data_IF_370158137976
#
_entry.id   IF_370158137976
#
_cell.length_a   1.000
_cell.length_b   1.000
_cell.length_c   1.000
_cell.angle_alpha   90.00
_cell.angle_beta   90.00
_cell.angle_gamma   90.00
#
_symmetry.space_group_name_H-M   'P 1'
#
loop_
_entity.id
_entity.type
_entity.pdbx_description
1 polymer ?
#
# COMPACT_ATOMS: atom_id res chain seq x y z
N UNK A 1 -15.39 -17.49 -21.99
CA UNK A 1 -15.15 -16.02 -22.50
C UNK A 1 -13.90 -15.83 -21.07
N UNK A 2 -12.55 -15.74 -20.63
CA UNK A 2 -11.64 -15.78 -20.25
C UNK A 2 -11.66 -14.34 -19.57
N UNK A 3 -11.52 -14.99 -17.71
CA UNK A 3 -11.85 -13.38 -16.81
C UNK A 3 -10.89 -13.09 -16.54
N UNK A 4 -9.92 -12.26 -15.94
CA UNK A 4 -8.17 -11.98 -15.63
C UNK A 4 -9.11 -11.49 -14.68
N UNK A 5 -8.66 -12.39 -13.06
CA UNK A 5 -8.46 -12.23 -11.73
C UNK A 5 -7.44 -11.29 -11.35
N UNK A 6 -7.91 -10.18 -10.40
CA UNK A 6 -6.81 -9.15 -9.82
C UNK A 6 -5.69 -10.62 -9.05
N UNK A 7 -5.97 -11.23 -8.75
CA UNK A 7 -4.75 -12.24 -8.04
C UNK A 7 -4.06 -11.07 -7.01
N UNK A 8 -3.10 -11.50 -6.05
CA UNK A 8 -2.34 -10.73 -5.40
C UNK A 8 -1.59 -9.54 -5.59
N UNK A 9 -1.80 -9.01 -6.83
CA UNK A 9 -1.17 -7.91 -7.13
C UNK A 9 -1.35 -6.65 -6.79
N UNK A 10 -2.52 -5.87 -5.98
CA UNK A 10 -2.91 -5.56 -4.86
C UNK A 10 -2.22 -5.47 -3.67
N UNK A 11 -2.30 -6.30 -3.32
CA UNK A 11 -1.87 -7.12 -1.61
C UNK A 11 -0.05 -6.62 -2.06
N UNK A 12 0.79 -7.08 -2.87
CA UNK A 12 2.29 -6.85 -3.23
C UNK A 12 2.51 -5.23 -3.59
N UNK A 13 1.65 -4.78 -4.10
CA UNK A 13 1.34 -2.86 -4.38
C UNK A 13 1.37 -2.54 -2.59
N UNK A 14 0.95 -2.75 -1.64
CA UNK A 14 0.26 -2.77 -0.24
C UNK A 14 1.36 -2.54 0.13
N UNK A 15 2.32 -4.05 0.36
CA UNK A 15 3.26 -4.54 0.80
C UNK A 15 4.50 -3.46 0.95
N UNK A 16 4.68 -2.96 -0.59
CA UNK A 16 5.64 -1.96 -0.84
C UNK A 16 5.53 -0.32 -0.24
N UNK A 17 4.18 -0.15 -0.41
CA UNK A 17 4.14 1.70 0.06
C UNK A 17 3.99 1.33 1.96
N UNK A 18 4.17 0.55 2.10
CA UNK A 18 4.19 -0.29 3.91
C UNK A 18 5.40 0.01 4.26
N UNK A 19 6.04 -0.62 3.11
CA UNK A 19 7.50 -0.75 3.83
C UNK A 19 8.49 0.64 3.73
N UNK A 20 7.62 1.54 2.99
CA UNK A 20 8.20 3.15 2.65
C UNK A 20 8.05 3.87 3.92
N UNK A 21 6.93 3.55 3.83
CA UNK A 21 6.49 4.46 5.01
C UNK A 21 6.61 3.64 6.61
N UNK A 22 7.77 3.42 6.65
CA UNK A 22 8.08 2.81 8.31
C UNK A 22 8.64 3.74 8.81
N UNK A 23 8.18 4.09 10.07
CA UNK A 23 8.93 5.54 10.40
C UNK A 23 7.17 6.79 10.60
N UNK A 24 7.02 7.25 9.87
CA UNK A 24 5.69 7.59 10.24
C UNK A 24 4.77 7.87 11.64
N UNK A 25 5.06 8.51 11.99
CA UNK A 25 3.54 8.86 13.11
C UNK A 25 1.81 8.50 12.97
N UNK A 26 1.59 7.23 13.85
CA UNK A 26 0.52 6.79 13.84
C UNK A 26 -0.46 6.28 12.30
N UNK A 27 -1.30 6.46 11.84
CA UNK A 27 -2.11 5.51 10.77
C UNK A 27 -1.25 5.75 9.37
N UNK A 28 0.04 6.76 9.17
CA UNK A 28 0.64 6.95 8.42
C UNK A 28 1.46 5.75 7.80
N UNK A 29 1.82 5.32 8.89
CA UNK A 29 3.10 4.00 8.94
C UNK A 29 1.47 2.41 8.66
N UNK A 30 0.68 2.19 9.20
CA UNK A 30 -0.51 1.17 8.96
C UNK A 30 -1.34 1.30 8.17
N UNK A 31 -1.78 2.61 7.65
CA UNK A 31 -3.16 2.31 6.86
C UNK A 31 -2.10 2.94 5.47
N UNK A 32 -2.79 1.72 4.36
CA UNK A 32 -2.64 2.09 2.92
C UNK A 32 -2.73 3.48 3.14
N UNK A 33 -4.02 4.21 2.88
CA UNK A 33 -4.41 5.41 2.43
C UNK A 33 -3.38 6.40 2.72
N UNK A 34 -3.27 6.44 3.82
CA UNK A 34 -2.50 7.24 4.63
C UNK A 34 -1.08 7.31 4.62
N UNK A 35 -0.85 6.18 4.14
CA UNK A 35 1.21 5.82 4.03
C UNK A 35 1.25 6.37 2.53
N UNK A 36 -0.06 5.79 1.51
CA UNK A 36 0.41 6.31 0.28
C UNK A 36 0.59 7.99 0.19
N UNK A 37 -0.43 8.37 0.79
CA UNK A 37 -0.27 10.04 0.77
C UNK A 37 0.89 10.61 1.81
N UNK A 38 1.25 10.12 2.72
CA UNK A 38 2.45 10.37 3.41
C UNK A 38 3.79 9.93 2.73
N UNK A 39 4.23 9.02 1.99
CA UNK A 39 5.36 8.50 0.63
C UNK A 39 5.32 9.57 -0.59
N UNK A 40 3.85 9.85 -1.36
CA UNK A 40 3.80 10.54 -2.13
C UNK A 40 4.19 12.23 -2.17
N UNK A 41 4.08 12.48 -1.12
CA UNK A 41 4.05 14.25 -0.38
C UNK A 41 5.47 14.38 -0.32
#
# INVERSE_FOLDING_TARGET
MPRAKRGNKRLEKRKKILALAKGYYGRKSKTYRSAKEAVER
#
